data_IF_646738852029
#
_entry.id   IF_646738852029
#
_cell.length_a   1.000
_cell.length_b   1.000
_cell.length_c   1.000
_cell.angle_alpha   90.00
_cell.angle_beta   90.00
_cell.angle_gamma   90.00
#
_symmetry.space_group_name_H-M   'P 1'
#
loop_
_entity.id
_entity.type
_entity.pdbx_description
1 polymer ?
#
# COMPACT_ATOMS: atom_id res chain seq x y z
N UNK A 1 5.56 -26.57 -58.75
CA UNK A 1 6.13 -26.38 -57.96
C UNK A 1 4.89 -25.37 -57.31
N UNK A 2 4.35 -25.74 -56.15
CA UNK A 2 3.51 -25.29 -55.66
C UNK A 2 3.87 -24.32 -54.30
N UNK A 3 3.54 -23.04 -54.17
CA UNK A 3 4.25 -22.22 -52.95
C UNK A 3 3.11 -22.65 -51.63
N UNK A 4 3.27 -22.84 -50.94
CA UNK A 4 2.14 -22.60 -49.59
C UNK A 4 2.46 -21.75 -48.94
N UNK A 5 1.53 -20.40 -49.47
CA UNK A 5 2.05 -19.47 -48.30
C UNK A 5 0.93 -19.76 -47.28
N UNK A 6 1.46 -20.05 -46.25
CA UNK A 6 1.13 -20.42 -44.43
C UNK A 6 0.77 -18.78 -44.14
N UNK A 7 -0.44 -18.54 -44.57
CA UNK A 7 -0.80 -17.12 -43.76
C UNK A 7 -0.92 -17.47 -42.16
N UNK A 8 0.13 -16.60 -41.83
CA UNK A 8 0.21 -16.40 -39.90
C UNK A 8 -0.81 -15.57 -39.84
N UNK A 9 -2.14 -16.54 -39.53
CA UNK A 9 -3.19 -15.67 -38.42
C UNK A 9 -2.12 -14.75 -37.28
N UNK A 10 -1.54 -13.05 -37.65
CA UNK A 10 -1.46 -12.63 -36.13
C UNK A 10 -3.00 -12.26 -35.21
N UNK A 11 -2.98 -12.93 -34.77
CA UNK A 11 -3.46 -12.71 -33.49
C UNK A 11 -3.06 -11.79 -32.79
N UNK A 12 -3.24 -10.43 -33.44
CA UNK A 12 -3.23 -9.93 -32.38
C UNK A 12 -4.28 -10.10 -31.54
N UNK A 13 -3.97 -10.12 -30.73
CA UNK A 13 -4.93 -10.05 -29.09
C UNK A 13 -4.71 -8.68 -28.43
N UNK A 14 -6.05 -8.16 -29.40
CA UNK A 14 -6.34 -6.94 -28.47
C UNK A 14 -6.34 -7.08 -27.28
N UNK A 15 -5.63 -6.50 -26.54
CA UNK A 15 -6.07 -6.22 -25.18
C UNK A 15 -6.51 -4.70 -25.50
N UNK A 16 -7.69 -5.12 -24.91
CA UNK A 16 -9.17 -3.92 -25.12
C UNK A 16 -8.79 -2.55 -23.77
N UNK A 17 -8.05 -1.74 -24.30
CA UNK A 17 -7.50 -0.61 -23.78
C UNK A 17 -9.20 -0.07 -23.99
N UNK A 18 -9.58 -0.34 -22.24
CA UNK A 18 -10.77 0.17 -22.05
C UNK A 18 -11.03 1.69 -21.79
N UNK A 19 -11.82 2.56 -22.63
CA UNK A 19 -11.92 3.32 -23.44
C UNK A 19 -12.77 4.99 -22.22
N UNK A 20 -13.03 3.90 -21.13
CA UNK A 20 -14.12 4.80 -20.09
C UNK A 20 -12.84 4.21 -18.47
N UNK A 21 -12.88 4.98 -17.46
CA UNK A 21 -12.57 4.49 -16.31
C UNK A 21 -13.72 4.31 -15.81
N UNK A 22 -13.05 2.91 -14.61
CA UNK A 22 -13.73 1.64 -13.90
C UNK A 22 -14.47 2.83 -13.21
N UNK A 23 -15.19 1.88 -12.49
CA UNK A 23 -16.15 2.08 -11.47
C UNK A 23 -14.85 1.75 -9.97
N UNK A 24 -14.29 3.26 -9.07
CA UNK A 24 -14.03 3.71 -8.24
C UNK A 24 -13.93 2.24 -7.51
N UNK A 25 -12.89 1.18 -6.98
CA UNK A 25 -12.91 0.43 -6.28
C UNK A 25 -12.88 0.44 -4.35
N UNK A 26 -13.78 -0.66 -4.00
CA UNK A 26 -14.05 -0.04 -2.02
C UNK A 26 -12.87 -1.45 -1.44
N UNK A 27 -12.53 -1.12 -0.72
CA UNK A 27 -12.13 -2.23 0.33
C UNK A 27 -12.73 -2.57 0.93
N UNK A 28 -12.76 -3.73 1.11
CA UNK A 28 -13.88 -4.56 2.49
C UNK A 28 -13.63 -4.14 3.89
N UNK A 29 -14.73 -4.47 4.13
CA UNK A 29 -14.48 -3.82 5.81
C UNK A 29 -13.86 -4.11 6.85
N UNK A 30 -13.01 -5.13 6.83
CA UNK A 30 -12.02 -5.99 7.30
C UNK A 30 -10.68 -6.41 6.31
N UNK A 31 -9.16 -6.66 6.57
CA UNK A 31 -8.71 -7.69 5.67
C UNK A 31 -7.54 -7.49 6.70
N UNK A 32 -5.90 -8.57 6.09
CA UNK A 32 -5.33 -8.37 6.19
C UNK A 32 -4.58 -8.96 4.40
N UNK A 33 -3.06 -8.18 4.40
CA UNK A 33 -2.61 -8.19 3.27
C UNK A 33 -1.10 -8.25 3.98
N UNK A 34 -0.01 -9.28 3.46
CA UNK A 34 1.36 -8.90 3.28
C UNK A 34 1.63 -7.90 2.46
N UNK A 35 2.73 -6.79 2.64
CA UNK A 35 3.29 -5.78 1.87
C UNK A 35 4.70 -6.29 1.64
N UNK A 36 4.97 -5.50 0.79
CA UNK A 36 6.47 -5.17 0.26
C UNK A 36 6.48 -3.92 0.30
N UNK A 37 7.98 -3.51 0.84
CA UNK A 37 7.65 -1.95 1.04
C UNK A 37 9.52 -1.69 0.57
N UNK A 38 9.59 -0.95 -0.67
CA UNK A 38 10.59 -0.86 -0.94
C UNK A 38 10.68 0.79 -1.60
N UNK A 39 11.76 1.10 -0.26
CA UNK A 39 12.08 2.53 0.00
C UNK A 39 13.23 3.36 -0.70
N UNK A 40 13.64 4.20 -1.37
CA UNK A 40 14.91 4.61 -2.26
C UNK A 40 15.48 5.41 -0.97
N UNK A 41 17.12 5.24 -0.79
CA UNK A 41 17.94 6.18 -0.32
C UNK A 41 18.13 7.80 -1.65
N UNK A 42 18.77 8.62 -0.70
CA UNK A 42 19.49 9.69 -1.67
C UNK A 42 19.74 9.30 -3.04
N UNK A 43 20.67 8.58 -2.69
CA UNK A 43 21.88 7.70 -3.81
C UNK A 43 20.94 6.67 -4.48
N UNK A 44 20.10 6.70 -4.73
CA UNK A 44 18.63 6.08 -4.98
C UNK A 44 19.06 4.63 -5.32
N UNK A 45 19.55 4.03 -3.82
CA UNK A 45 20.25 2.58 -3.81
C UNK A 45 18.20 2.02 -3.00
N UNK A 46 17.65 1.13 -3.83
CA UNK A 46 16.63 0.56 -2.75
C UNK A 46 17.06 -0.57 -1.92
N UNK A 47 16.06 0.15 -0.54
CA UNK A 47 15.64 -0.98 0.76
C UNK A 47 14.75 -1.13 0.68
N UNK A 48 14.62 -2.88 1.08
CA UNK A 48 13.16 -3.58 1.01
C UNK A 48 12.86 -4.13 1.97
N UNK A 49 11.66 -3.88 2.70
CA UNK A 49 10.95 -4.26 3.96
C UNK A 49 10.08 -5.16 3.69
N UNK A 50 9.91 -6.22 4.49
CA UNK A 50 8.00 -6.92 4.39
C UNK A 50 7.57 -6.95 5.68
N UNK A 51 6.15 -6.63 5.51
CA UNK A 51 5.35 -5.93 6.60
C UNK A 51 3.80 -6.54 6.54
N UNK A 52 2.82 -6.84 7.82
CA UNK A 52 1.80 -7.34 7.22
C UNK A 52 1.02 -6.08 7.44
N UNK A 53 0.05 -5.87 6.84
CA UNK A 53 -0.81 -4.87 7.05
C UNK A 53 -2.15 -5.05 7.27
N UNK A 54 -2.89 -4.50 8.57
CA UNK A 54 -4.25 -5.01 8.85
C UNK A 54 -4.99 -3.71 8.83
N UNK A 55 -5.75 -4.43 7.90
CA UNK A 55 -7.51 -3.01 8.13
C UNK A 55 -8.87 -3.68 8.50
N UNK A 56 -9.48 -2.19 9.05
CA UNK A 56 -10.68 -2.15 9.23
C UNK A 56 -11.69 -1.27 9.48
N UNK A 57 -12.76 -1.17 9.22
CA UNK A 57 -13.45 -0.04 9.10
C UNK A 57 -14.85 -0.60 9.53
N UNK A 58 -15.18 0.12 10.77
CA UNK A 58 -16.11 0.33 11.73
C UNK A 58 -16.97 1.16 12.09
N UNK A 59 -17.94 1.63 12.18
CA UNK A 59 -18.94 2.92 12.25
C UNK A 59 -18.20 4.25 11.54
N UNK A 60 -17.48 4.09 10.34
CA UNK A 60 -17.31 5.14 9.71
C UNK A 60 -15.96 5.36 9.86
N UNK A 61 -15.04 5.19 11.10
CA UNK A 61 -13.61 4.79 11.74
C UNK A 61 -12.71 3.74 10.66
N UNK A 62 -11.77 3.91 10.22
CA UNK A 62 -10.59 3.13 9.86
C UNK A 62 -9.78 2.79 10.30
N UNK A 63 -9.37 1.97 10.85
CA UNK A 63 -7.55 1.53 11.60
C UNK A 63 -6.51 0.81 10.79
N UNK A 64 -5.92 1.16 10.86
CA UNK A 64 -4.47 0.13 9.66
C UNK A 64 -3.20 -0.09 11.04
N UNK A 65 -3.14 -1.17 10.96
CA UNK A 65 -1.89 -1.22 11.47
C UNK A 65 -1.13 -1.96 10.14
N UNK A 66 0.14 -1.51 9.85
CA UNK A 66 1.39 -1.78 9.05
C UNK A 66 2.69 -1.97 10.17
N UNK A 67 2.79 -3.72 10.32
CA UNK A 67 3.67 -4.30 11.27
C UNK A 67 4.95 -4.42 10.66
N UNK A 68 5.94 -3.90 10.84
CA UNK A 68 7.42 -4.43 9.71
C UNK A 68 7.63 -5.94 10.18
N UNK A 69 8.75 -6.57 9.45
CA UNK A 69 9.05 -8.16 10.14
C UNK A 69 10.81 -7.97 9.99
N UNK A 70 11.04 -8.66 11.10
CA UNK A 70 12.73 -8.49 11.59
C UNK A 70 13.73 -8.52 10.54
N UNK A 71 13.80 -7.74 9.71
CA UNK A 71 15.06 -7.13 9.06
C UNK A 71 15.19 -6.00 8.27
N UNK A 72 15.56 -5.06 8.64
CA UNK A 72 15.92 -3.55 8.06
C UNK A 72 17.48 -3.90 7.82
N UNK A 73 17.72 -3.85 6.38
CA UNK A 73 19.00 -3.85 5.59
C UNK A 73 19.17 -2.37 5.67
N UNK A 74 18.10 -1.62 6.18
CA UNK A 74 18.00 0.23 5.96
C UNK A 74 16.99 0.91 6.99
N UNK A 75 17.33 1.97 7.40
CA UNK A 75 17.05 2.43 9.01
C UNK A 75 15.51 3.35 8.20
N UNK A 76 15.23 3.22 6.67
CA UNK A 76 14.04 4.09 7.01
C UNK A 76 12.66 3.68 6.75
N UNK A 77 12.10 2.53 7.71
CA UNK A 77 11.47 2.14 6.84
C UNK A 77 9.68 2.83 8.00
N UNK A 78 9.99 3.41 9.28
CA UNK A 78 8.73 3.88 9.82
C UNK A 78 9.44 5.74 9.41
N UNK A 79 9.03 5.75 8.29
CA UNK A 79 9.36 7.30 7.65
C UNK A 79 10.65 8.07 8.63
N UNK A 80 11.74 7.49 8.51
CA UNK A 80 12.89 8.15 9.40
C UNK A 80 12.65 8.14 11.23
N UNK A 81 11.80 7.93 11.58
CA UNK A 81 11.15 8.36 13.33
C UNK A 81 11.38 6.83 13.98
N UNK A 82 11.65 5.81 13.90
CA UNK A 82 11.97 4.71 13.98
C UNK A 82 14.00 3.98 13.53
N UNK A 83 14.74 4.98 13.01
CA UNK A 83 15.77 4.73 12.88
C UNK A 83 16.23 3.83 13.75
N UNK A 84 17.29 2.79 13.85
CA UNK A 84 18.01 1.50 14.42
C UNK A 84 17.06 0.86 14.88
N UNK A 85 15.55 0.83 14.50
CA UNK A 85 14.83 -0.08 15.77
C UNK A 85 14.80 -1.61 14.91
N UNK A 86 14.83 -2.46 14.94
CA UNK A 86 14.75 -4.35 14.44
C UNK A 86 13.72 -4.22 13.27
N UNK A 87 12.17 -3.59 14.51
CA UNK A 87 10.70 -3.86 13.48
C UNK A 87 10.15 -2.56 14.48
N UNK A 88 9.33 -2.08 13.74
CA UNK A 88 8.44 -1.14 13.76
C UNK A 88 7.28 -1.18 13.31
N UNK A 89 6.05 -0.63 14.20
CA UNK A 89 4.47 -0.60 13.60
C UNK A 89 4.27 1.02 13.45
N UNK A 90 3.37 1.30 12.38
CA UNK A 90 3.05 1.63 11.99
C UNK A 90 1.46 1.89 12.41
N UNK A 91 0.71 2.34 13.39
CA UNK A 91 -0.90 2.57 14.15
C UNK A 91 -1.80 3.77 13.50
N UNK A 92 -2.45 3.45 12.60
CA UNK A 92 -3.50 4.37 12.00
C UNK A 92 -4.99 4.64 12.87
N UNK A 93 -4.93 5.19 13.64
CA UNK A 93 -6.63 5.37 13.96
C UNK A 93 -7.25 6.95 14.03
N UNK A 94 -7.58 7.58 14.83
CA UNK A 94 -7.70 8.96 14.90
C UNK A 94 -6.38 9.49 14.89
N UNK A 95 -5.54 8.73 15.26
CA UNK A 95 -3.98 9.58 15.17
C UNK A 95 -3.26 8.64 14.53
N UNK A 96 -1.87 8.79 14.03
CA UNK A 96 -1.02 7.85 13.28
C UNK A 96 0.24 8.11 14.76
N UNK A 97 0.48 6.45 14.76
CA UNK A 97 1.17 6.59 16.11
C UNK A 97 2.51 5.80 15.28
N UNK A 98 3.91 5.87 15.84
CA UNK A 98 5.11 5.18 15.72
C UNK A 98 5.37 4.08 16.62
N UNK A 99 5.48 2.68 16.64
CA UNK A 99 5.53 1.87 17.83
C UNK A 99 6.78 0.75 17.32
N UNK A 100 8.03 0.96 18.22
CA UNK A 100 9.15 -0.11 18.25
C UNK A 100 9.18 -0.70 19.17
N UNK A 101 10.39 -1.47 19.79
CA UNK A 101 10.96 -1.92 20.48
C UNK A 101 10.95 -0.99 22.17
N UNK A 102 11.43 0.74 21.77
CA UNK A 102 11.56 1.32 23.02
C UNK A 102 10.70 2.59 22.53
N UNK A 103 10.39 2.87 21.45
CA UNK A 103 9.43 3.90 21.07
C UNK A 103 8.32 3.56 21.02
N UNK A 104 7.63 4.71 21.55
CA UNK A 104 5.75 5.35 20.91
C UNK A 104 5.69 6.68 21.15
N UNK A 105 5.21 7.06 19.87
CA UNK A 105 5.79 8.47 19.49
C UNK A 105 4.30 8.49 18.78
N UNK A 106 3.97 10.13 18.54
CA UNK A 106 2.75 10.61 17.78
C UNK A 106 3.65 11.34 16.51
N UNK A 107 3.31 10.73 15.25
CA UNK A 107 3.47 10.83 13.76
C UNK A 107 2.75 11.91 13.42
N UNK A 108 1.61 11.62 13.37
CA UNK A 108 0.74 12.33 12.80
C UNK A 108 -0.83 13.07 13.74
N UNK A 109 -1.10 14.23 14.62
CA UNK A 109 -2.54 13.88 15.28
C UNK A 109 -3.36 14.21 13.91
N UNK A 110 -4.90 13.55 14.77
CA UNK A 110 -6.19 13.95 13.60
C UNK A 110 -6.08 13.32 12.19
N UNK A 111 -5.78 12.39 12.36
CA UNK A 111 -5.90 11.31 11.04
C UNK A 111 -7.57 10.57 10.69
N UNK A 112 -8.27 10.91 10.22
CA UNK A 112 -9.38 10.16 9.89
C UNK A 112 -8.95 8.51 8.80
N UNK A 113 -8.14 8.00 8.88
CA UNK A 113 -7.59 6.98 8.42
C UNK A 113 -7.56 7.06 7.10
N UNK A 114 -8.00 6.14 6.36
CA UNK A 114 -8.36 5.09 4.98
C UNK A 114 -9.64 4.69 4.77
N UNK A 115 -10.96 5.25 4.12
CA UNK A 115 -12.02 5.06 4.07
C UNK A 115 -11.97 4.09 2.90
N UNK A 116 -13.04 3.31 3.03
CA UNK A 116 -13.45 2.33 2.40
C UNK A 116 -13.30 2.58 0.74
N UNK A 117 -14.00 3.81 0.29
CA UNK A 117 -13.87 4.79 -0.87
C UNK A 117 -12.48 5.01 -0.81
N UNK A 118 -11.24 4.62 -0.76
CA UNK A 118 -10.12 5.42 -0.69
C UNK A 118 -9.50 5.74 -2.24
N UNK A 119 -9.97 5.04 -3.29
CA UNK A 119 -10.06 6.28 -4.41
C UNK A 119 -11.16 6.89 -4.84
N UNK A 120 -11.96 7.26 -4.16
CA UNK A 120 -13.16 8.20 -4.37
C UNK A 120 -12.46 9.35 -4.86
N UNK A 121 -12.90 9.92 -6.38
CA UNK A 121 -11.99 11.25 -6.56
C UNK A 121 -10.99 10.77 -7.52
N UNK A 122 -10.26 10.12 -7.25
CA UNK A 122 -8.77 9.84 -7.73
C UNK A 122 -9.06 10.28 -9.84
N UNK A 123 -7.76 10.36 -10.17
CA UNK A 123 -7.82 10.10 -11.57
C UNK A 123 -7.28 8.90 -12.18
N UNK A 124 -8.44 8.75 -12.72
CA UNK A 124 -7.53 7.07 -13.66
C UNK A 124 -6.98 7.43 -14.68
N UNK A 125 -5.80 6.75 -14.74
CA UNK A 125 -4.64 7.21 -15.77
C UNK A 125 -4.63 6.10 -16.94
N UNK A 126 -5.63 4.85 -16.84
CA UNK A 126 -5.27 4.05 -17.53
C UNK A 126 -4.80 2.52 -17.43
N UNK A 127 -4.61 1.65 -18.01
CA UNK A 127 -4.32 -0.01 -17.63
C UNK A 127 -2.86 -0.23 -17.95
N UNK A 128 -2.16 -0.52 -16.69
CA UNK A 128 -0.86 -1.24 -16.89
C UNK A 128 -0.41 -2.71 -16.57
N UNK A 129 0.31 -3.12 -16.63
CA UNK A 129 1.08 -4.36 -16.21
C UNK A 129 2.04 -4.31 -14.88
N UNK A 130 1.37 -4.76 -14.02
CA UNK A 130 2.35 -4.92 -12.84
C UNK A 130 2.27 -6.20 -11.66
N UNK A 131 3.81 -6.47 -11.88
CA UNK A 131 4.36 -7.80 -11.30
C UNK A 131 3.11 -9.18 -11.98
N UNK A 132 3.07 -9.08 -13.79
CA UNK A 132 2.03 -10.08 -14.37
C UNK A 132 0.74 -9.66 -14.09
N UNK A 133 0.04 -8.76 -13.09
CA UNK A 133 -1.28 -8.32 -12.94
C UNK A 133 -1.63 -7.47 -13.94
N UNK A 134 -2.98 -7.57 -14.61
CA UNK A 134 -3.51 -6.34 -15.57
C UNK A 134 -4.14 -5.15 -14.53
N UNK A 135 -3.63 -4.23 -14.35
CA UNK A 135 -3.76 -2.84 -12.80
C UNK A 135 -4.74 -1.86 -13.71
N UNK A 136 -5.59 -1.14 -13.17
CA UNK A 136 -6.18 0.33 -13.27
C UNK A 136 -4.97 0.83 -12.29
N UNK A 137 -4.75 2.06 -13.11
CA UNK A 137 -3.33 3.15 -12.81
C UNK A 137 -4.18 4.33 -12.14
N UNK A 138 -4.47 4.93 -10.86
CA UNK A 138 -5.10 5.57 -10.75
C UNK A 138 -4.23 6.90 -9.77
N UNK A 139 -4.19 8.29 -9.77
CA UNK A 139 -3.48 9.05 -9.14
C UNK A 139 -4.53 10.52 -8.39
N UNK A 140 -4.33 10.81 -7.41
CA UNK A 140 -5.04 11.00 -6.22
C UNK A 140 -4.09 12.00 -5.26
N UNK A 141 -4.15 13.25 -5.17
CA UNK A 141 -3.09 14.03 -4.27
C UNK A 141 -1.89 13.87 -4.05
N UNK A 142 -1.08 13.55 -5.19
CA UNK A 142 0.70 13.59 -5.44
C UNK A 142 0.78 12.14 -5.48
N UNK A 143 -0.23 10.80 -4.55
CA UNK A 143 -0.10 9.56 -4.84
C UNK A 143 -0.42 8.40 -6.06
N UNK A 144 0.01 7.89 -6.49
CA UNK A 144 -0.47 6.87 -7.43
C UNK A 144 -0.56 5.28 -6.74
N UNK A 145 -1.40 5.14 -7.41
CA UNK A 145 -2.16 3.84 -6.84
C UNK A 145 -2.71 2.54 -8.31
N UNK A 146 -2.64 1.22 -7.80
CA UNK A 146 -2.91 0.20 -9.24
C UNK A 146 -3.78 -0.67 -8.17
N UNK A 147 -4.72 -0.63 -8.74
CA UNK A 147 -5.88 -1.88 -8.07
C UNK A 147 -6.34 -2.49 -9.57
N UNK A 148 -6.33 -3.98 -9.05
CA UNK A 148 -6.54 -5.13 -10.27
C UNK A 148 -7.69 -5.11 -11.25
N UNK A 149 -7.69 -5.14 -12.06
CA UNK A 149 -8.84 -4.89 -12.62
C UNK A 149 -9.89 -6.15 -12.86
N UNK A 150 -9.51 -7.48 -12.20
CA UNK A 150 -10.41 -8.18 -11.90
C UNK A 150 -10.79 -8.46 -10.66
N UNK A 151 -9.82 -8.47 -9.54
CA UNK A 151 -10.43 -8.22 -8.33
C UNK A 151 -9.80 -6.73 -7.55
N UNK A 152 -10.62 -5.63 -7.97
CA UNK A 152 -10.29 -4.33 -8.28
C UNK A 152 -9.88 -3.84 -6.57
N UNK A 153 -10.75 -4.65 -5.53
CA UNK A 153 -10.78 -4.55 -3.89
C UNK A 153 -8.59 -4.70 -3.66
N UNK A 154 -8.30 -5.63 -4.69
CA UNK A 154 -7.12 -5.74 -4.19
C UNK A 154 -6.21 -4.28 -4.45
N UNK A 155 -5.56 -3.86 -3.63
CA UNK A 155 -4.22 -3.51 -4.09
C UNK A 155 -3.34 -3.63 -4.63
N UNK A 156 -2.33 -3.70 -5.70
CA UNK A 156 -1.73 -4.68 -5.96
C UNK A 156 -0.13 -3.30 -5.65
N UNK A 157 -0.70 -2.07 -5.95
CA UNK A 157 0.42 -0.90 -5.51
C UNK A 157 0.09 0.13 -5.03
N UNK A 158 1.05 1.01 -4.23
CA UNK A 158 0.49 1.98 -4.00
C UNK A 158 2.15 2.66 -4.02
N UNK A 159 1.91 4.17 -4.44
CA UNK A 159 3.30 5.40 -4.54
C UNK A 159 3.33 6.36 -3.66
N UNK A 160 4.05 6.58 -2.49
CA UNK A 160 4.17 7.94 -1.68
C UNK A 160 4.33 9.07 -2.45
N UNK A 161 3.60 10.44 -1.67
CA UNK A 161 3.43 11.41 -2.40
C UNK A 161 4.96 11.98 -2.38
N UNK A 162 5.67 11.47 -3.70
CA UNK A 162 7.01 11.97 -3.80
C UNK A 162 7.36 11.45 -4.91
N UNK A 163 6.87 12.28 -5.90
CA UNK A 163 7.80 11.69 -7.40
C UNK A 163 9.19 12.44 -7.31
N UNK A 164 9.75 12.31 -6.34
CA UNK A 164 11.53 13.13 -5.99
C UNK A 164 11.89 12.06 -5.43
N UNK A 165 12.89 11.71 -5.74
CA UNK A 165 13.84 10.87 -4.68
C UNK A 165 13.87 11.77 -3.07
N UNK A 166 13.62 10.58 -1.97
CA UNK A 166 13.38 9.08 -2.00
C UNK A 166 12.00 8.75 -2.69
N UNK A 167 12.34 7.73 -3.41
CA UNK A 167 11.18 7.05 -4.02
C UNK A 167 10.15 5.91 -2.96
N UNK A 168 9.29 5.43 -2.62
CA UNK A 168 8.49 4.79 -1.92
C UNK A 168 7.56 4.14 -2.35
N UNK A 169 7.52 2.35 -3.30
CA UNK A 169 6.59 1.90 -3.37
C UNK A 169 5.98 0.37 -2.30
N UNK A 170 4.85 0.51 -2.33
CA UNK A 170 4.41 -0.60 -1.61
C UNK A 170 3.65 -1.61 -2.16
N UNK A 171 3.95 -2.57 -2.82
CA UNK A 171 3.55 -3.91 -2.98
C UNK A 171 3.01 -4.73 -2.27
N UNK A 172 1.60 -4.86 -2.49
CA UNK A 172 0.51 -5.61 -1.85
C UNK A 172 0.43 -7.15 -2.72
N UNK A 173 0.26 -8.08 -1.94
CA UNK A 173 0.30 -9.49 -2.15
C UNK A 173 -0.74 -10.39 -1.96
N UNK A 174 -0.39 -10.80 -1.14
CA UNK A 174 -1.65 -11.64 -0.60
C UNK A 174 -3.08 -11.30 0.63
N UNK A 175 -3.73 -10.88 -0.48
CA UNK A 175 -5.06 -10.35 0.42
C UNK A 175 -6.42 -11.94 1.37
N UNK A 176 -6.21 -11.44 2.66
CA UNK A 176 -7.21 -11.95 3.05
C UNK A 176 -8.21 -11.46 3.81
N UNK A 177 -9.49 -11.64 3.22
CA UNK A 177 -10.67 -10.75 3.83
C UNK A 177 -11.57 -11.15 5.06
N UNK A 178 -11.23 -10.83 5.81
CA UNK A 178 -11.92 -11.22 7.31
C UNK A 178 -11.60 -10.38 8.25
N UNK A 179 -12.26 -10.49 9.01
CA UNK A 179 -12.76 -9.37 10.67
C UNK A 179 -11.44 -9.56 10.87
N UNK A 180 -10.77 -8.34 11.61
CA UNK A 180 -9.78 -8.13 12.06
C UNK A 180 -9.90 -8.05 13.21
N UNK A 181 -9.02 -8.82 14.54
CA UNK A 181 -9.37 -8.58 16.02
C UNK A 181 -9.19 -7.25 16.63
N UNK A 182 -9.68 -6.11 16.89
CA UNK A 182 -9.69 -4.94 17.65
C UNK A 182 -8.91 -4.93 18.31
N UNK A 183 -7.67 -5.59 19.65
CA UNK A 183 -6.93 -5.25 20.03
C UNK A 183 -5.21 -5.27 19.22
N UNK A 184 -5.91 -5.51 17.85
CA UNK A 184 -4.53 -5.32 17.42
C UNK A 184 -4.22 -3.83 17.07
N UNK A 185 -5.28 -2.85 17.37
CA UNK A 185 -5.34 -1.48 16.90
C UNK A 185 -4.89 -0.72 18.24
N UNK A 186 -4.78 -1.48 19.66
CA UNK A 186 -4.45 -0.81 20.38
C UNK A 186 -3.12 -0.68 20.76
N UNK A 187 -3.17 0.66 21.39
CA UNK A 187 -1.37 1.30 22.09
C UNK A 187 -1.08 0.31 23.21
N UNK A 188 0.29 0.13 23.13
CA UNK A 188 1.11 -0.59 23.72
C UNK A 188 0.89 -0.05 25.50
N UNK A 189 0.71 -0.61 26.09
CA UNK A 189 0.69 -0.10 27.40
C UNK A 189 1.02 0.44 28.56
N UNK A 190 2.56 0.19 28.09
CA UNK A 190 3.69 0.19 29.00
C UNK A 190 4.73 1.04 28.72
N UNK A 191 4.43 2.13 27.42
CA UNK A 191 5.29 3.42 26.70
C UNK A 191 4.65 4.30 26.62
N UNK A 192 4.57 5.17 26.81
CA UNK A 192 4.03 6.39 26.55
C UNK A 192 4.00 6.97 24.78
N UNK A 193 3.01 7.16 24.76
CA UNK A 193 2.81 7.30 23.06
C UNK A 193 2.52 8.93 22.95
N UNK A 194 2.09 9.67 23.93
CA UNK A 194 1.93 11.28 23.84
C UNK A 194 2.81 11.74 23.03
N UNK A 195 3.69 11.24 22.96
CA UNK A 195 5.58 12.17 22.77
C UNK A 195 5.20 12.41 20.94
N UNK A 196 5.59 13.84 20.69
CA UNK A 196 5.93 13.61 18.67
C UNK A 196 6.73 12.84 18.48
N UNK A 197 6.72 12.36 17.32
CA UNK A 197 7.83 11.39 16.38
C UNK A 197 9.26 12.53 16.57
N UNK A 198 10.34 12.10 16.95
CA UNK A 198 11.95 13.21 16.78
C UNK A 198 11.88 13.38 15.23
#
# INVERSE_FOLDING_TARGET
>A
MLVLIALFAITASIACARATPPQYPLWPTGFKTEATIVAFDEENQPHTHRSVFYYSYTNKTSSGRLHGQERHDHFGYCYGWAVNQPSCTILITDNVYVVANNLCCLAMPGNYGVPIGWLKGATWLGIEQVHGKTVDHWYSHEHEYWSEVNEPFNGVRYSGPNFKTPRQFTDYDVWQVEPQNPSLFDLPKNVDCSQPCP
#
